data_IF_746285202932
#
_entry.id   IF_746285202932
#
_cell.length_a   1.000
_cell.length_b   1.000
_cell.length_c   1.000
_cell.angle_alpha   90.00
_cell.angle_beta   90.00
_cell.angle_gamma   90.00
#
_symmetry.space_group_name_H-M   'P 1'
#
loop_
_entity.id
_entity.type
_entity.pdbx_description
1 polymer ?
#
# COMPACT_ATOMS: atom_id res chain seq x y z
N UNK A 1 -5.87 -40.06 60.74
CA UNK A 1 -6.53 -39.94 59.79
C UNK A 1 -5.50 -38.67 59.20
N UNK A 2 -5.00 -39.45 58.09
CA UNK A 2 -3.89 -38.60 57.71
C UNK A 2 -4.33 -37.42 56.69
N UNK A 3 -3.78 -36.42 56.24
CA UNK A 3 -3.89 -35.49 55.30
C UNK A 3 -3.55 -35.95 53.92
N UNK A 4 -4.81 -36.29 52.97
CA UNK A 4 -4.30 -36.37 51.46
C UNK A 4 -3.71 -35.72 50.71
N UNK A 5 -2.46 -35.96 50.51
CA UNK A 5 -1.97 -35.17 49.34
C UNK A 5 -2.34 -35.44 48.03
N UNK A 6 -2.54 -34.01 47.59
CA UNK A 6 -2.95 -34.51 45.80
C UNK A 6 -1.84 -34.73 45.11
N UNK A 7 -1.99 -35.60 44.41
CA UNK A 7 -0.42 -35.77 43.29
C UNK A 7 -0.25 -34.82 42.42
N UNK A 8 0.83 -34.42 42.94
CA UNK A 8 1.95 -33.29 41.68
C UNK A 8 1.99 -33.75 40.33
N UNK A 9 0.87 -34.48 39.67
CA UNK A 9 1.02 -35.48 38.16
C UNK A 9 -0.02 -34.76 36.63
N UNK A 10 -0.25 -33.44 36.93
CA UNK A 10 -1.28 -32.65 36.21
C UNK A 10 -0.44 -31.50 35.51
N UNK A 11 0.75 -31.05 36.29
CA UNK A 11 1.27 -30.06 35.18
C UNK A 11 2.63 -30.68 34.47
N UNK A 12 3.29 -31.67 34.12
CA UNK A 12 4.40 -32.34 33.55
C UNK A 12 4.11 -32.72 32.21
N UNK A 13 2.32 -32.69 31.83
CA UNK A 13 1.99 -32.58 30.41
C UNK A 13 1.66 -31.54 29.64
N UNK A 14 1.98 -30.30 30.17
CA UNK A 14 2.64 -29.03 29.40
C UNK A 14 3.56 -28.91 29.20
N UNK A 15 4.37 -29.31 29.68
CA UNK A 15 6.10 -28.33 29.65
C UNK A 15 6.30 -29.45 28.20
N UNK A 16 6.26 -30.77 27.87
CA UNK A 16 6.66 -32.03 26.39
C UNK A 16 6.01 -31.13 25.15
N UNK A 17 4.86 -30.05 25.54
CA UNK A 17 4.12 -29.60 24.58
C UNK A 17 4.73 -28.75 23.95
N UNK A 18 5.28 -27.90 24.49
CA UNK A 18 6.69 -26.99 24.42
C UNK A 18 7.72 -27.28 23.19
N UNK A 19 8.34 -28.20 23.99
CA UNK A 19 9.37 -28.91 23.78
C UNK A 19 9.34 -29.59 22.24
N UNK A 20 8.26 -30.57 22.07
CA UNK A 20 7.70 -30.50 20.83
C UNK A 20 7.02 -29.46 19.28
N UNK A 21 6.27 -28.79 20.32
CA UNK A 21 6.55 -27.44 19.34
C UNK A 21 7.57 -26.95 18.50
N UNK A 22 8.35 -27.00 19.65
CA UNK A 22 9.83 -25.89 19.37
C UNK A 22 11.30 -26.91 18.70
N UNK A 23 10.47 -28.25 18.57
CA UNK A 23 11.16 -29.62 18.16
C UNK A 23 10.56 -29.29 16.43
N UNK A 24 9.54 -29.19 16.19
CA UNK A 24 8.59 -29.41 14.95
C UNK A 24 8.78 -27.76 14.08
N UNK A 25 8.98 -27.07 14.67
CA UNK A 25 9.49 -25.41 14.81
C UNK A 25 10.83 -25.72 13.77
N UNK A 26 11.78 -26.25 14.82
CA UNK A 26 13.17 -26.09 14.40
C UNK A 26 13.10 -26.82 13.50
N UNK A 27 12.66 -27.92 13.36
CA UNK A 27 12.50 -29.22 12.08
C UNK A 27 11.40 -27.81 11.00
N UNK A 28 10.90 -27.56 10.76
CA UNK A 28 10.08 -26.76 10.13
C UNK A 28 10.94 -24.96 9.13
N UNK A 29 11.50 -24.43 10.67
CA UNK A 29 12.14 -23.39 10.54
C UNK A 29 13.66 -23.91 10.01
N UNK A 30 14.00 -25.29 10.74
CA UNK A 30 15.46 -26.19 9.92
C UNK A 30 15.11 -26.31 8.56
N UNK A 31 13.70 -27.00 8.04
CA UNK A 31 14.08 -27.19 6.20
C UNK A 31 13.54 -25.85 5.83
N UNK A 32 12.73 -25.29 6.09
CA UNK A 32 12.45 -23.81 6.03
C UNK A 32 14.26 -22.92 5.58
N UNK A 33 14.90 -23.05 6.69
CA UNK A 33 16.29 -22.50 6.44
C UNK A 33 17.55 -23.60 5.76
N UNK A 34 17.06 -24.78 6.22
CA UNK A 34 17.61 -26.08 5.07
C UNK A 34 17.23 -25.42 3.51
N UNK A 35 16.31 -25.09 2.99
CA UNK A 35 15.61 -25.53 1.87
C UNK A 35 15.54 -23.51 1.27
N UNK A 36 16.18 -22.92 2.01
CA UNK A 36 16.54 -21.66 2.08
C UNK A 36 18.30 -20.80 2.07
N UNK A 37 18.59 -22.07 2.35
CA UNK A 37 19.96 -21.71 3.34
C UNK A 37 20.89 -22.67 2.35
N UNK A 38 20.41 -23.29 1.54
CA UNK A 38 20.91 -24.30 -0.06
C UNK A 38 21.42 -23.32 -0.96
N UNK A 39 20.49 -22.38 -1.23
CA UNK A 39 20.94 -21.12 -2.29
C UNK A 39 21.98 -19.87 -1.74
N UNK A 40 22.70 -20.30 -1.16
CA UNK A 40 23.47 -19.49 -0.66
C UNK A 40 25.22 -20.52 -0.84
N UNK A 41 25.31 -19.61 -1.77
CA UNK A 41 26.87 -19.75 -2.35
C UNK A 41 27.30 -20.76 -3.26
N UNK A 42 27.15 -20.25 -4.38
CA UNK A 42 27.96 -20.83 -5.86
C UNK A 42 28.05 -19.78 -7.05
N UNK A 43 28.19 -18.82 -6.55
CA UNK A 43 28.36 -17.11 -7.67
C UNK A 43 29.22 -17.71 -8.67
N UNK A 44 29.68 -18.66 -8.62
CA UNK A 44 30.63 -19.47 -9.80
C UNK A 44 30.11 -20.15 -10.56
N UNK A 45 29.84 -20.23 -12.24
CA UNK A 45 29.37 -21.79 -12.86
C UNK A 45 28.75 -22.85 -12.71
N UNK A 46 27.07 -22.13 -13.03
CA UNK A 46 26.00 -22.89 -13.18
C UNK A 46 25.13 -22.12 -14.33
N UNK A 47 25.69 -22.93 -15.77
CA UNK A 47 24.44 -23.02 -16.97
C UNK A 47 23.70 -22.33 -17.09
N UNK A 48 23.08 -21.76 -17.35
CA UNK A 48 21.36 -21.36 -17.27
C UNK A 48 20.53 -22.23 -17.56
N UNK A 49 20.63 -22.71 -18.00
CA UNK A 49 19.22 -24.17 -18.46
C UNK A 49 19.06 -25.22 -17.70
N UNK A 50 19.47 -25.25 -16.87
CA UNK A 50 19.27 -26.45 -15.51
C UNK A 50 18.90 -25.86 -14.33
N UNK A 51 17.87 -24.82 -13.71
CA UNK A 51 18.07 -24.85 -12.37
C UNK A 51 16.52 -25.63 -12.21
N UNK A 52 16.59 -26.97 -12.13
CA UNK A 52 15.28 -27.60 -11.65
C UNK A 52 14.63 -27.10 -10.54
N UNK A 53 15.95 -26.73 -9.60
CA UNK A 53 15.41 -25.93 -8.52
C UNK A 53 14.54 -25.75 -8.14
N UNK A 54 13.97 -24.31 -8.84
CA UNK A 54 13.20 -22.93 -8.74
C UNK A 54 11.95 -24.03 -7.68
N UNK A 55 11.38 -25.29 -8.51
CA UNK A 55 9.85 -25.65 -8.23
C UNK A 55 9.88 -25.85 -6.59
N UNK A 56 11.23 -26.46 -6.31
CA UNK A 56 11.88 -27.03 -4.50
C UNK A 56 11.33 -25.48 -3.96
N UNK A 57 12.36 -24.23 -4.35
CA UNK A 57 12.24 -23.03 -3.88
C UNK A 57 11.01 -22.51 -4.16
N UNK A 58 9.67 -22.33 -4.72
CA UNK A 58 8.49 -22.43 -4.78
C UNK A 58 7.92 -22.74 -3.78
N UNK A 59 7.74 -24.34 -4.11
CA UNK A 59 6.86 -25.03 -3.27
C UNK A 59 7.76 -24.62 -1.26
N UNK A 60 8.80 -24.60 -1.30
CA UNK A 60 9.30 -23.63 0.24
C UNK A 60 7.81 -22.53 0.66
N UNK A 61 8.46 -21.78 -0.11
CA UNK A 61 7.67 -20.26 -0.27
C UNK A 61 6.46 -20.40 0.09
N UNK A 62 6.01 -20.94 -0.81
CA UNK A 62 4.04 -21.47 -0.33
C UNK A 62 3.97 -21.93 0.96
N UNK A 63 4.85 -23.09 1.36
CA UNK A 63 4.62 -23.88 2.69
C UNK A 63 4.98 -22.91 4.18
N UNK A 64 5.84 -22.00 3.66
CA UNK A 64 6.06 -20.57 4.97
C UNK A 64 5.12 -19.74 4.66
N UNK A 65 4.22 -19.50 3.58
CA UNK A 65 3.16 -18.93 3.64
C UNK A 65 2.07 -19.13 4.04
N UNK A 66 1.63 -21.02 4.28
CA UNK A 66 0.60 -21.07 5.07
C UNK A 66 1.18 -21.75 6.18
N UNK A 67 2.23 -21.93 6.88
CA UNK A 67 2.51 -21.65 8.29
C UNK A 67 2.75 -20.38 8.79
N UNK A 68 2.99 -19.34 8.11
CA UNK A 68 2.74 -17.92 8.43
C UNK A 68 0.97 -17.41 8.74
N UNK A 69 0.43 -17.50 8.00
CA UNK A 69 -1.11 -17.67 7.98
C UNK A 69 -1.44 -18.60 8.92
N UNK A 70 -0.94 -19.71 9.37
CA UNK A 70 -1.82 -20.70 10.48
C UNK A 70 -1.75 -20.10 11.92
N UNK A 71 -0.52 -20.05 12.18
CA UNK A 71 0.41 -19.65 13.61
C UNK A 71 0.75 -18.33 14.00
N UNK A 72 -0.48 -17.80 14.46
CA UNK A 72 -0.34 -16.47 14.72
C UNK A 72 0.96 -16.21 16.03
N UNK A 73 0.89 -17.40 17.03
CA UNK A 73 1.84 -17.57 17.53
C UNK A 73 3.17 -17.10 17.67
N UNK A 74 3.59 -17.30 16.66
CA UNK A 74 5.02 -17.47 16.31
C UNK A 74 5.45 -16.15 16.02
N UNK A 75 4.30 -15.17 16.05
CA UNK A 75 4.85 -13.28 15.02
C UNK A 75 5.70 -12.71 15.01
N UNK A 76 6.49 -13.13 16.47
CA UNK A 76 7.68 -12.69 16.76
C UNK A 76 9.04 -13.00 15.75
N UNK A 77 8.54 -14.78 16.10
CA UNK A 77 9.69 -15.21 16.14
C UNK A 77 9.73 -15.39 14.21
N UNK A 78 9.07 -15.03 13.15
CA UNK A 78 8.57 -15.07 11.95
C UNK A 78 9.22 -13.36 11.56
N UNK A 79 9.40 -12.45 12.60
CA UNK A 79 9.59 -11.05 12.25
C UNK A 79 11.23 -11.33 12.76
N UNK A 80 11.76 -12.21 14.02
CA UNK A 80 13.36 -12.30 13.74
C UNK A 80 13.89 -12.96 12.98
N UNK A 81 13.32 -14.20 12.47
CA UNK A 81 14.23 -15.64 11.59
C UNK A 81 13.45 -15.32 10.00
N UNK A 82 12.67 -15.48 9.52
CA UNK A 82 11.62 -15.78 8.64
C UNK A 82 11.69 -14.49 7.48
N UNK A 83 11.48 -13.35 8.48
CA UNK A 83 11.28 -12.07 7.53
C UNK A 83 12.53 -11.34 7.33
N UNK A 84 13.57 -11.35 7.54
CA UNK A 84 14.63 -10.83 7.40
C UNK A 84 15.26 -12.18 5.80
N UNK A 85 15.31 -13.31 5.88
CA UNK A 85 15.49 -14.12 5.08
C UNK A 85 14.68 -13.68 3.82
N UNK A 86 13.19 -13.87 3.98
CA UNK A 86 12.48 -12.81 2.90
C UNK A 86 12.56 -11.70 2.06
N UNK A 87 13.19 -10.77 2.95
CA UNK A 87 14.06 -9.62 2.55
C UNK A 87 14.71 -9.97 1.61
N UNK A 88 15.93 -11.10 2.20
CA UNK A 88 17.27 -10.96 1.37
C UNK A 88 16.66 -11.81 -0.06
N UNK A 89 15.57 -12.12 -0.07
CA UNK A 89 15.42 -13.16 -1.20
C UNK A 89 14.26 -12.31 -2.28
N UNK A 90 13.70 -11.00 -1.86
CA UNK A 90 13.59 -9.89 -3.30
C UNK A 90 14.07 -9.98 -4.49
N UNK A 91 15.42 -10.61 -4.30
CA UNK A 91 16.16 -10.30 -5.76
C UNK A 91 16.37 -11.84 -6.28
N UNK A 92 15.22 -12.83 -6.29
CA UNK A 92 15.18 -13.76 -6.58
C UNK A 92 15.03 -13.90 -8.15
N UNK A 93 15.93 -14.89 -9.36
CA UNK A 93 15.88 -14.89 -10.55
C UNK A 93 14.31 -15.36 -10.98
N UNK A 94 13.86 -16.41 -10.60
CA UNK A 94 12.64 -16.66 -11.39
C UNK A 94 11.21 -15.82 -10.40
N UNK A 95 10.31 -15.67 -11.61
CA UNK A 95 9.50 -14.53 -11.64
C UNK A 95 8.53 -15.11 -10.54
N UNK A 96 7.89 -16.49 -10.95
CA UNK A 96 7.26 -17.24 -10.06
C UNK A 96 7.32 -17.70 -8.58
N UNK A 97 8.70 -17.70 -8.42
CA UNK A 97 9.46 -18.22 -6.92
C UNK A 97 9.88 -16.71 -6.05
N UNK A 98 9.78 -15.41 -6.92
CA UNK A 98 9.81 -14.27 -6.26
C UNK A 98 8.57 -13.47 -6.09
N UNK A 99 7.63 -13.37 -6.82
CA UNK A 99 6.02 -14.12 -6.43
C UNK A 99 5.13 -14.54 -5.36
N UNK A 100 5.87 -15.94 -4.84
CA UNK A 100 5.01 -16.65 -3.69
C UNK A 100 6.29 -16.33 -2.84
N UNK A 101 7.28 -15.49 -2.94
CA UNK A 101 7.82 -15.02 -1.74
C UNK A 101 7.71 -13.69 -1.44
N UNK A 102 7.33 -13.06 -2.17
CA UNK A 102 6.41 -11.82 -1.54
C UNK A 102 5.37 -11.78 -0.85
N UNK A 103 4.43 -13.12 -1.66
CA UNK A 103 3.07 -13.08 -0.62
C UNK A 103 3.26 -13.57 0.12
N UNK A 104 4.15 -15.02 0.65
CA UNK A 104 4.49 -15.21 2.18
C UNK A 104 4.87 -13.83 2.94
N UNK A 105 5.38 -12.81 1.95
CA UNK A 105 5.60 -11.13 3.31
C UNK A 105 4.53 -10.72 3.25
N UNK A 106 3.92 -10.50 1.82
CA UNK A 106 2.28 -10.10 2.54
C UNK A 106 1.10 -10.66 3.72
N UNK A 107 1.49 -12.33 3.30
CA UNK A 107 1.07 -13.41 4.64
C UNK A 107 0.88 -12.78 5.93
N UNK A 108 2.30 -12.43 6.07
CA UNK A 108 2.96 -12.25 7.88
C UNK A 108 2.31 -11.19 8.16
N UNK A 109 2.60 -9.73 7.10
CA UNK A 109 1.98 -8.47 7.31
C UNK A 109 0.13 -8.49 7.58
N UNK A 110 -0.68 -8.83 6.92
CA UNK A 110 -1.61 -9.60 7.26
C UNK A 110 -1.84 -10.18 8.78
N UNK A 111 -1.78 -11.09 8.92
CA UNK A 111 -1.57 -11.79 10.24
C UNK A 111 -1.14 -10.70 11.43
N UNK A 112 -0.20 -10.23 11.36
CA UNK A 112 -0.29 -8.90 12.02
C UNK A 112 -1.34 -7.63 12.35
N UNK A 113 -1.99 -7.55 11.23
CA UNK A 113 -3.35 -6.69 11.58
C UNK A 113 -4.29 -6.61 12.42
N UNK A 114 -4.73 -7.62 12.76
CA UNK A 114 -5.47 -8.04 14.18
C UNK A 114 -5.28 -7.57 15.27
N UNK A 115 -3.91 -7.70 15.73
CA UNK A 115 -3.37 -7.18 16.59
C UNK A 115 -2.82 -6.35 16.67
N UNK A 116 -3.08 -5.21 16.13
CA UNK A 116 -2.67 -3.77 15.93
C UNK A 116 -3.92 -3.11 16.17
N UNK A 117 -5.49 -3.29 15.86
CA UNK A 117 -6.65 -2.96 16.08
C UNK A 117 -6.51 -2.18 17.38
N UNK A 118 -7.36 -1.41 17.88
CA UNK A 118 -7.54 -0.96 19.36
C UNK A 118 -8.34 -1.65 20.46
N UNK A 119 -7.78 -2.64 20.61
CA UNK A 119 -8.38 -3.08 21.71
C UNK A 119 -6.63 -3.39 22.87
N UNK A 120 -7.16 -2.56 23.55
CA UNK A 120 -5.96 -2.05 24.82
C UNK A 120 -4.46 -1.75 24.91
N UNK A 121 -4.51 -0.58 24.85
CA UNK A 121 -3.20 0.60 25.14
C UNK A 121 -2.31 -0.54 25.85
N UNK A 122 -1.98 -1.76 25.78
CA UNK A 122 -0.78 -2.42 26.67
C UNK A 122 0.52 -1.42 26.08
N UNK A 123 1.38 -1.55 26.98
CA UNK A 123 2.92 -0.75 27.16
C UNK A 123 3.25 -1.15 25.68
N UNK A 124 3.98 -0.77 24.75
CA UNK A 124 4.93 -1.12 23.87
C UNK A 124 6.08 -1.62 24.54
N UNK A 125 5.99 -3.09 24.35
CA UNK A 125 7.02 -4.16 24.76
C UNK A 125 8.17 -4.07 24.00
N UNK A 126 9.29 -4.48 23.52
CA UNK A 126 10.64 -4.11 23.14
C UNK A 126 10.28 -5.82 21.65
N UNK A 127 9.12 -6.87 22.01
CA UNK A 127 8.29 -7.65 21.44
C UNK A 127 7.66 -7.35 20.09
N UNK A 128 6.81 -6.32 20.75
CA UNK A 128 5.70 -5.63 20.20
C UNK A 128 5.52 -6.41 18.80
N UNK A 129 4.84 -6.73 17.82
CA UNK A 129 5.36 -6.89 16.25
C UNK A 129 5.17 -6.12 15.85
N UNK A 130 4.00 -4.70 16.22
CA UNK A 130 4.55 -3.52 15.22
C UNK A 130 5.86 -2.82 15.45
N UNK A 131 6.50 -2.71 16.51
CA UNK A 131 8.05 -2.38 16.63
C UNK A 131 8.94 -3.16 15.85
N UNK A 132 8.59 -4.28 15.68
CA UNK A 132 9.77 -4.99 14.89
C UNK A 132 9.14 -4.79 13.36
N UNK A 133 7.88 -4.61 12.70
CA UNK A 133 7.70 -4.59 11.58
C UNK A 133 7.77 -3.27 11.34
N UNK A 134 8.40 -2.12 12.54
CA UNK A 134 8.43 -0.45 12.13
C UNK A 134 10.12 -0.25 11.60
N UNK A 135 10.92 -1.58 12.59
CA UNK A 135 11.96 -1.46 12.48
C UNK A 135 12.63 -2.02 11.17
N UNK A 136 11.75 -2.89 10.37
CA UNK A 136 12.22 -3.83 9.51
C UNK A 136 11.95 -2.78 8.04
N UNK A 137 11.12 -1.94 8.20
CA UNK A 137 10.88 -0.77 6.80
C UNK A 137 11.97 -0.28 5.70
N UNK A 138 12.62 0.02 6.10
CA UNK A 138 13.39 0.47 5.57
C UNK A 138 14.68 -0.36 4.73
N UNK A 139 15.28 -1.71 5.78
CA UNK A 139 15.41 -2.74 4.69
C UNK A 139 14.48 -3.22 3.65
N UNK A 140 13.02 -3.30 4.26
CA UNK A 140 12.33 -3.88 3.22
C UNK A 140 11.60 -3.03 1.75
N UNK A 141 12.00 -1.69 1.88
CA UNK A 141 11.74 -0.57 1.16
C UNK A 141 12.85 -0.84 0.15
N UNK A 142 14.30 -0.56 0.93
CA UNK A 142 15.49 -0.96 0.00
C UNK A 142 15.43 -2.18 -1.21
N UNK A 143 14.86 -3.21 -0.13
CA UNK A 143 14.65 -4.32 -1.17
C UNK A 143 13.59 -4.64 -2.19
N UNK A 144 12.74 -3.57 -2.49
CA UNK A 144 11.30 -3.48 -3.48
C UNK A 144 11.51 -2.25 -4.41
N UNK A 145 12.69 -1.84 -4.16
CA UNK A 145 13.11 -0.36 -4.96
C UNK A 145 13.42 -1.26 -6.17
N UNK A 146 14.22 -2.25 -6.57
CA UNK A 146 14.86 -2.78 -7.84
C UNK A 146 13.15 -3.44 -8.70
N UNK A 147 12.81 -4.71 -7.19
CA UNK A 147 11.37 -5.31 -8.22
C UNK A 147 10.06 -4.52 -8.61
N UNK A 148 10.18 -3.16 -8.04
CA UNK A 148 9.07 -2.31 -8.53
C UNK A 148 9.31 -1.99 -9.74
N UNK A 149 10.74 -2.26 -10.55
CA UNK A 149 10.85 -1.33 -11.60
C UNK A 149 11.15 -2.28 -12.73
N UNK A 150 10.93 -3.65 -12.78
CA UNK A 150 11.29 -4.77 -12.99
C UNK A 150 10.27 -4.93 -14.18
N UNK A 151 9.91 -5.36 -15.27
CA UNK A 151 9.19 -5.72 -16.81
C UNK A 151 8.33 -6.95 -16.12
N UNK A 152 8.05 -7.74 -15.19
CA UNK A 152 7.50 -8.75 -14.65
C UNK A 152 6.50 -7.73 -13.95
N UNK A 153 5.42 -7.91 -14.53
CA UNK A 153 4.06 -7.08 -14.19
C UNK A 153 3.68 -7.91 -12.40
N UNK A 154 3.57 -8.80 -12.97
CA UNK A 154 3.32 -9.79 -11.04
C UNK A 154 4.36 -9.76 -9.69
N UNK A 155 5.66 -9.20 -10.19
CA UNK A 155 6.16 -8.83 -9.31
C UNK A 155 5.92 -7.68 -8.77
N UNK A 156 5.62 -7.01 -9.70
CA UNK A 156 5.53 -5.49 -9.52
C UNK A 156 4.02 -5.32 -8.51
N UNK A 157 2.95 -5.78 -8.86
CA UNK A 157 1.73 -6.37 -7.95
C UNK A 157 2.24 -6.54 -7.04
N UNK A 158 2.93 -7.73 -6.42
CA UNK A 158 3.24 -8.23 -5.05
C UNK A 158 4.10 -7.26 -4.64
N UNK A 159 4.73 -6.47 -5.01
CA UNK A 159 5.41 -5.29 -3.99
C UNK A 159 4.46 -4.18 -3.92
N UNK A 160 3.77 -3.72 -5.13
CA UNK A 160 2.78 -2.69 -4.60
C UNK A 160 1.64 -3.37 -3.28
N UNK A 161 0.85 -4.54 -3.57
CA UNK A 161 0.11 -5.15 -2.41
C UNK A 161 0.97 -5.32 -1.00
N UNK A 162 2.46 -5.68 -0.83
CA UNK A 162 2.85 -5.54 0.18
C UNK A 162 2.80 -4.57 0.48
N UNK A 163 3.63 -3.36 0.10
CA UNK A 163 3.55 -2.18 0.42
C UNK A 163 2.20 -1.12 1.07
N UNK A 164 1.03 -1.82 0.37
CA UNK A 164 -0.13 -1.45 0.76
C UNK A 164 -0.58 -2.08 2.16
N UNK A 165 -0.48 -3.21 2.05
CA UNK A 165 -0.48 -4.04 3.42
C UNK A 165 0.36 -3.73 4.57
N UNK A 166 1.68 -2.73 4.11
CA UNK A 166 2.16 -1.83 5.12
C UNK A 166 1.84 -0.76 5.74
N UNK A 167 1.39 0.01 4.50
CA UNK A 167 0.43 1.39 4.80
C UNK A 167 -0.52 1.24 6.06
N UNK A 168 -1.41 -0.05 5.64
CA UNK A 168 -2.43 -0.59 6.55
C UNK A 168 -1.46 -0.96 8.01
N UNK A 169 -0.86 -1.23 7.97
CA UNK A 169 -0.54 -1.22 9.28
C UNK A 169 0.30 -0.50 10.29
N UNK A 170 0.91 0.16 9.23
CA UNK A 170 1.83 1.70 9.94
C UNK A 170 1.09 2.63 8.98
N UNK A 171 0.65 3.38 9.38
CA UNK A 171 0.35 4.75 8.53
C UNK A 171 1.27 5.87 8.87
N UNK A 172 1.83 6.18 7.83
CA UNK A 172 3.14 7.22 7.98
C UNK A 172 4.70 6.55 7.49
N UNK A 173 4.68 5.26 7.69
CA UNK A 173 6.04 4.80 7.42
C UNK A 173 6.91 4.80 6.38
N UNK A 174 6.06 5.48 4.99
CA UNK A 174 6.76 5.29 3.72
C UNK A 174 7.30 6.96 3.80
N UNK A 175 7.22 7.41 4.77
CA UNK A 175 7.33 8.97 4.34
C UNK A 175 8.30 9.03 3.91
N UNK A 176 10.08 8.63 4.84
CA UNK A 176 11.29 8.94 4.16
C UNK A 176 11.53 8.30 3.23
N UNK A 177 10.86 7.06 2.43
CA UNK A 177 11.24 6.71 1.29
C UNK A 177 10.37 7.14 0.07
N UNK A 178 9.41 7.97 0.50
CA UNK A 178 9.11 8.47 -1.08
C UNK A 178 9.94 8.71 -1.79
N UNK A 179 11.00 9.40 -2.23
CA UNK A 179 11.70 9.73 -3.57
C UNK A 179 12.50 8.07 -3.88
N UNK A 180 12.62 7.20 -3.25
CA UNK A 180 12.98 5.79 -3.49
C UNK A 180 11.59 4.82 -4.19
N UNK A 181 10.73 5.22 -3.82
CA UNK A 181 9.51 4.86 -4.29
C UNK A 181 8.84 5.11 -5.66
N UNK A 182 8.70 6.51 -6.28
CA UNK A 182 8.35 7.10 -7.08
C UNK A 182 8.85 6.71 -8.39
N UNK A 183 10.15 6.22 -8.56
CA UNK A 183 10.33 6.03 -10.13
C UNK A 183 9.68 4.98 -10.17
N UNK A 184 9.45 3.95 -9.52
CA UNK A 184 8.57 2.69 -9.71
C UNK A 184 7.23 2.99 -9.79
N UNK A 185 6.60 3.75 -9.35
CA UNK A 185 5.51 4.29 -9.44
C UNK A 185 4.86 4.97 -11.07
N UNK A 186 6.01 5.81 -10.98
CA UNK A 186 5.97 6.30 -12.50
C UNK A 186 5.97 5.67 -13.30
N UNK A 187 7.51 4.61 -13.54
CA UNK A 187 6.94 3.46 -14.60
C UNK A 187 5.77 3.05 -14.80
N UNK A 188 5.29 2.15 -14.01
CA UNK A 188 4.15 1.33 -13.46
C UNK A 188 2.59 2.25 -14.26
N UNK A 189 2.81 3.26 -14.41
CA UNK A 189 1.85 4.36 -14.76
C UNK A 189 2.39 4.41 -16.50
N UNK A 190 3.37 4.76 -17.03
CA UNK A 190 3.73 5.61 -17.86
C UNK A 190 3.96 4.76 -18.96
N UNK A 191 4.95 3.42 -18.67
CA UNK A 191 5.32 2.32 -19.11
C UNK A 191 3.90 1.71 -20.29
N UNK A 192 4.35 1.62 -21.30
CA UNK A 192 3.17 1.09 -22.53
C UNK A 192 3.62 -0.20 -22.40
N UNK A 193 4.19 -1.11 -21.91
CA UNK A 193 3.89 -2.57 -21.56
C UNK A 193 3.00 -3.03 -20.15
N UNK A 194 2.70 -1.82 -19.37
CA UNK A 194 1.88 -2.23 -18.18
C UNK A 194 0.08 -2.12 -18.72
N UNK A 195 0.04 -3.08 -18.09
CA UNK A 195 -1.57 -3.67 -18.43
C UNK A 195 -2.01 -2.80 -17.42
N UNK A 196 -3.35 -2.57 -17.97
CA UNK A 196 -4.74 -1.61 -17.90
C UNK A 196 -4.38 -2.10 -15.80
N UNK A 197 -4.55 -3.36 -16.00
CA UNK A 197 -4.79 -3.56 -14.37
C UNK A 197 -3.59 -3.15 -13.16
N UNK A 198 -2.31 -3.47 -14.01
CA UNK A 198 -1.20 -2.65 -13.40
C UNK A 198 -1.17 -1.25 -13.06
N UNK A 199 -1.88 -0.67 -13.75
CA UNK A 199 -1.81 0.95 -14.15
C UNK A 199 -3.01 1.23 -12.99
N UNK A 200 -4.04 0.46 -13.04
CA UNK A 200 -5.34 0.11 -11.77
C UNK A 200 -4.81 0.08 -10.08
N UNK A 201 -3.71 -0.84 -10.34
CA UNK A 201 -2.87 -1.58 -8.68
C UNK A 201 -2.57 -0.32 -8.23
N UNK A 202 -1.68 0.35 -9.41
CA UNK A 202 -0.85 1.39 -8.89
C UNK A 202 -1.08 2.66 -8.96
N UNK A 203 -2.19 3.05 -9.32
CA UNK A 203 -3.37 4.20 -8.82
C UNK A 203 -4.15 4.20 -7.34
N UNK A 204 -4.58 2.82 -7.38
CA UNK A 204 -5.11 2.42 -5.80
C UNK A 204 -4.24 2.31 -4.97
N UNK A 205 -2.66 2.01 -4.75
CA UNK A 205 -1.65 2.30 -3.72
C UNK A 205 -1.59 3.74 -3.97
N UNK A 206 -1.81 4.50 -4.59
CA UNK A 206 -1.21 5.85 -4.65
C UNK A 206 -2.22 6.26 -3.72
N UNK A 207 -3.65 6.37 -4.12
CA UNK A 207 -4.87 6.73 -3.12
C UNK A 207 -4.44 6.23 -1.94
N UNK A 208 -3.77 4.90 -1.27
CA UNK A 208 -3.96 4.28 -0.20
C UNK A 208 -2.57 5.29 0.07
N UNK A 209 -1.57 5.53 -0.28
CA UNK A 209 -0.58 6.23 -0.12
C UNK A 209 -0.91 7.54 0.54
N UNK A 210 -1.49 8.27 -0.24
CA UNK A 210 -2.11 9.84 -0.01
C UNK A 210 -2.97 9.69 1.12
N UNK A 211 -3.58 8.79 1.63
CA UNK A 211 -4.58 8.77 2.82
C UNK A 211 -4.13 8.48 4.20
N UNK A 212 -2.88 7.81 4.13
CA UNK A 212 -2.00 7.30 5.37
C UNK A 212 -0.46 7.57 5.59
N UNK A 213 -0.48 9.15 4.90
CA UNK A 213 0.29 9.71 4.75
C UNK A 213 -0.18 11.45 5.92
N UNK A 214 0.49 12.13 6.34
CA UNK A 214 0.69 13.39 6.37
C UNK A 214 0.81 14.12 4.98
N UNK A 215 -0.14 15.37 4.38
CA UNK A 215 -0.34 15.70 3.19
C UNK A 215 1.14 17.03 2.84
N UNK A 216 2.00 17.01 3.76
CA UNK A 216 3.11 17.95 4.12
C UNK A 216 3.96 17.14 3.09
N UNK A 217 4.24 15.52 3.47
CA UNK A 217 5.36 14.99 3.00
C UNK A 217 4.98 14.95 1.03
N UNK A 218 4.43 15.41 0.31
CA UNK A 218 4.01 15.01 -0.90
C UNK A 218 4.04 16.17 -1.33
N UNK A 219 4.10 17.85 -0.85
CA UNK A 219 4.93 18.86 -1.14
C UNK A 219 5.62 19.07 -2.08
N UNK A 220 7.13 18.26 -1.90
CA UNK A 220 8.22 18.02 -2.66
C UNK A 220 8.18 16.92 -3.91
N UNK A 221 6.32 16.55 -4.25
CA UNK A 221 6.84 15.54 -4.57
C UNK A 221 5.55 16.04 -6.17
N UNK A 222 4.95 16.88 -5.82
CA UNK A 222 3.82 16.95 -6.45
C UNK A 222 3.82 17.26 -8.13
N UNK A 223 5.36 18.03 -8.44
CA UNK A 223 5.26 17.95 -9.86
C UNK A 223 5.27 16.46 -10.24
N UNK A 224 5.83 15.39 -9.70
CA UNK A 224 6.26 14.43 -9.70
C UNK A 224 5.46 13.15 -10.24
N UNK A 225 4.35 13.71 -9.46
CA UNK A 225 3.43 12.83 -8.91
C UNK A 225 1.66 13.21 -9.87
N UNK A 226 1.90 14.90 -10.23
CA UNK A 226 0.30 14.79 -10.88
C UNK A 226 0.37 14.76 -12.30
N UNK A 227 1.62 14.97 -12.97
CA UNK A 227 1.52 14.63 -14.77
C UNK A 227 0.96 13.15 -14.73
N UNK A 228 1.10 12.05 -14.29
CA UNK A 228 0.86 10.86 -14.80
C UNK A 228 -0.31 10.85 -14.46
N UNK A 229 -0.93 11.31 -13.20
CA UNK A 229 -2.49 11.32 -12.40
C UNK A 229 -3.22 12.00 -13.61
N UNK A 230 -3.12 13.05 -14.30
CA UNK A 230 -3.67 13.86 -15.15
C UNK A 230 -3.76 13.11 -16.40
N UNK A 231 -2.60 12.29 -16.76
CA UNK A 231 -2.53 11.48 -18.13
C UNK A 231 -3.64 10.18 -18.06
N UNK A 232 -3.83 9.75 -16.85
CA UNK A 232 -4.86 8.36 -16.18
C UNK A 232 -5.80 8.92 -16.08
N UNK A 233 -6.29 9.95 -15.65
CA UNK A 233 -7.57 10.85 -16.10
C UNK A 233 -7.88 11.07 -17.47
N UNK A 234 -7.01 11.34 -18.60
CA UNK A 234 -7.23 10.81 -19.68
C UNK A 234 -7.54 9.74 -20.78
N UNK A 235 -7.43 8.61 -19.61
CA UNK A 235 -7.25 7.48 -20.25
C UNK A 235 -8.72 6.63 -21.17
N UNK A 236 -8.22 5.87 -21.99
CA UNK A 236 -9.01 5.57 -22.74
C UNK A 236 -10.34 4.55 -22.00
N UNK A 237 -9.40 4.16 -20.80
CA UNK A 237 -10.03 3.04 -20.51
C UNK A 237 -10.69 3.78 -19.06
N UNK A 238 -11.97 3.58 -19.12
CA UNK A 238 -12.91 4.20 -17.86
C UNK A 238 -12.50 3.44 -16.55
N UNK A 239 -11.93 2.25 -16.14
CA UNK A 239 -11.95 2.20 -14.84
C UNK A 239 -10.54 2.83 -14.17
N UNK A 240 -9.65 3.07 -15.30
CA UNK A 240 -7.70 3.66 -15.11
C UNK A 240 -8.78 5.13 -14.65
N UNK A 241 -9.51 6.18 -15.93
CA UNK A 241 -10.22 7.57 -15.44
C UNK A 241 -10.83 7.16 -13.89
N UNK A 242 -11.79 6.10 -13.48
CA UNK A 242 -12.70 6.38 -12.35
C UNK A 242 -11.33 6.14 -11.29
N UNK A 243 -10.46 5.26 -11.31
CA UNK A 243 -9.41 5.45 -10.15
C UNK A 243 -8.20 6.30 -9.86
N UNK A 244 -7.87 6.76 -11.12
CA UNK A 244 -7.36 8.09 -11.40
C UNK A 244 -8.05 9.62 -10.66
N UNK A 245 -9.30 9.42 -10.91
CA UNK A 245 -10.32 10.57 -10.47
C UNK A 245 -10.45 10.27 -8.65
N UNK A 246 -10.23 9.28 -8.25
CA UNK A 246 -10.14 8.76 -6.84
C UNK A 246 -8.64 9.68 -6.09
N UNK A 247 -7.46 9.14 -6.89
CA UNK A 247 -6.30 9.78 -6.52
C UNK A 247 -6.33 11.26 -6.23
N UNK A 248 -7.13 11.78 -7.70
CA UNK A 248 -6.67 13.22 -7.63
C UNK A 248 -8.04 13.64 -6.65
N UNK A 249 -8.54 13.11 -5.99
CA UNK A 249 -9.48 13.60 -5.36
C UNK A 249 -8.77 13.81 -3.80
N UNK A 250 -7.92 12.91 -3.23
CA UNK A 250 -7.02 12.62 -2.40
C UNK A 250 -5.51 13.48 -2.15
N UNK A 251 -5.24 14.14 -3.52
CA UNK A 251 -4.21 14.96 -4.15
C UNK A 251 -4.79 16.30 -3.70
N UNK A 252 -5.91 17.00 -4.39
CA UNK A 252 -6.53 17.95 -3.72
C UNK A 252 -6.64 18.60 -2.47
N UNK A 253 -6.64 17.31 -1.36
CA UNK A 253 -6.92 17.76 0.15
C UNK A 253 -4.80 18.07 0.20
N UNK A 254 -4.25 17.64 0.03
CA UNK A 254 -2.88 18.19 0.20
C UNK A 254 -2.87 19.32 0.43
N UNK A 255 -3.37 20.50 -0.56
CA UNK A 255 -3.10 22.11 -0.51
C UNK A 255 -3.25 22.63 0.86
N UNK A 256 -2.32 23.17 1.77
CA UNK A 256 -2.70 23.70 3.06
C UNK A 256 -3.88 24.77 3.31
N UNK A 257 -4.70 23.97 4.15
CA UNK A 257 -6.12 24.82 4.59
C UNK A 257 -5.53 26.53 4.48
N UNK A 258 -5.15 27.06 5.12
CA UNK A 258 -4.10 28.23 5.42
C UNK A 258 -2.16 27.69 5.26
N UNK A 259 -1.47 29.20 4.63
CA UNK A 259 0.07 29.46 4.61
C UNK A 259 0.62 28.80 5.80
N UNK A 260 -0.15 27.80 7.29
CA UNK A 260 0.15 27.79 8.26
C UNK A 260 0.65 26.38 8.37
N UNK A 261 1.35 25.97 8.44
CA UNK A 261 1.85 24.45 9.28
C UNK A 261 1.75 24.86 10.64
N UNK A 262 0.79 23.14 11.35
CA UNK A 262 0.93 23.40 12.53
C UNK A 262 2.00 22.41 12.87
N UNK A 263 3.26 22.27 12.79
CA UNK A 263 4.00 21.05 13.41
C UNK A 263 4.68 21.59 14.69
N UNK A 264 4.24 20.94 15.97
CA UNK A 264 4.78 21.04 17.07
C UNK A 264 3.68 21.87 18.14
N UNK A 265 2.83 23.14 17.47
CA UNK A 265 2.27 24.18 18.32
C UNK A 265 3.12 25.19 17.76
N UNK A 266 4.05 25.30 16.69
CA UNK A 266 4.64 26.26 15.77
C UNK A 266 4.52 26.62 14.62
N UNK A 267 3.83 27.98 14.49
CA UNK A 267 2.98 28.32 12.66
C UNK A 267 4.17 28.30 11.90
N UNK A 268 4.16 27.48 10.86
CA UNK A 268 5.26 27.90 10.29
C UNK A 268 5.25 28.09 8.77
N UNK A 269 5.57 29.00 7.88
CA UNK A 269 4.73 29.12 6.91
C UNK A 269 5.51 28.32 5.87
N UNK A 270 4.21 27.77 5.16
CA UNK A 270 4.39 26.71 3.96
C UNK A 270 5.05 27.52 3.01
N UNK A 271 6.24 27.24 2.33
CA UNK A 271 6.65 27.71 0.81
C UNK A 271 5.90 26.69 -0.11
N UNK A 272 5.46 26.35 -0.26
CA UNK A 272 4.89 24.92 -1.01
C UNK A 272 3.43 25.84 -2.03
N UNK A 273 3.37 26.60 -2.97
CA UNK A 273 2.15 27.11 -3.49
C UNK A 273 1.69 26.27 -4.62
N UNK A 274 0.39 25.54 -4.23
CA UNK A 274 -0.24 24.91 -4.89
C UNK A 274 -1.16 25.63 -6.53
N UNK A 275 -1.23 26.63 -6.52
CA UNK A 275 -1.84 27.60 -7.69
C UNK A 275 -1.57 27.22 -8.84
N UNK A 276 -0.28 26.51 -9.55
CA UNK A 276 0.26 26.51 -11.20
C UNK A 276 -0.55 25.02 -11.12
N UNK A 277 -1.16 24.27 -10.03
CA UNK A 277 -1.54 23.05 -10.74
C UNK A 277 -3.12 23.09 -10.82
N UNK A 278 -3.50 23.88 -10.13
CA UNK A 278 -4.99 24.35 -9.87
C UNK A 278 -5.56 24.57 -11.28
N UNK A 279 -5.16 24.67 -12.60
CA UNK A 279 -6.00 25.35 -13.60
C UNK A 279 -5.54 23.76 -14.36
N UNK A 280 -4.63 22.99 -14.51
CA UNK A 280 -4.83 21.50 -14.79
C UNK A 280 -5.14 20.67 -14.28
N UNK A 281 -5.50 20.23 -13.06
CA UNK A 281 -6.63 19.85 -12.30
C UNK A 281 -7.94 19.92 -12.49
N UNK A 282 -8.61 20.74 -12.68
CA UNK A 282 -9.76 21.77 -12.70
C UNK A 282 -9.74 21.31 -14.45
N UNK A 283 -9.04 21.39 -15.36
CA UNK A 283 -9.97 21.62 -16.63
C UNK A 283 -9.95 19.83 -17.31
N UNK A 284 -8.87 19.00 -16.75
CA UNK A 284 -8.86 17.68 -17.26
C UNK A 284 -10.22 16.78 -16.17
N UNK A 285 -10.66 17.31 -15.03
CA UNK A 285 -12.01 16.73 -14.53
C UNK A 285 -13.34 17.84 -14.86
N UNK A 286 -12.99 19.12 -15.25
CA UNK A 286 -14.26 19.52 -15.98
C UNK A 286 -14.52 18.78 -17.44
N UNK A 287 -13.63 18.13 -18.19
CA UNK A 287 -13.63 17.53 -19.35
C UNK A 287 -14.19 16.58 -19.19
N UNK A 288 -13.78 15.38 -17.66
CA UNK A 288 -15.07 14.11 -17.79
C UNK A 288 -15.94 14.70 -16.85
N UNK A 289 -16.37 15.58 -16.48
CA UNK A 289 -17.81 16.31 -15.92
C UNK A 289 -18.76 16.66 -16.69
N UNK A 290 -18.53 17.03 -17.52
CA UNK A 290 -19.15 17.70 -19.19
C UNK A 290 -19.59 16.51 -20.34
N UNK A 291 -18.79 15.32 -19.82
CA UNK A 291 -18.76 14.44 -21.06
C UNK A 291 -20.75 13.40 -20.22
N UNK A 292 -21.44 13.38 -21.31
CA UNK A 292 -22.36 12.62 -21.07
C UNK A 292 -22.43 10.79 -21.51
N UNK A 293 -21.66 10.68 -22.32
CA UNK A 293 -21.19 9.55 -22.66
C UNK A 293 -20.20 8.49 -22.72
N UNK A 294 -19.94 8.83 -21.28
CA UNK A 294 -19.06 7.70 -19.96
C UNK A 294 -19.67 6.91 -18.90
N UNK A 295 -18.91 5.92 -18.84
CA UNK A 295 -19.50 4.96 -17.80
C UNK A 295 -19.75 5.96 -16.32
N UNK A 296 -20.77 5.13 -16.41
CA UNK A 296 -21.57 5.77 -14.90
C UNK A 296 -20.59 6.20 -13.54
N UNK A 297 -20.02 5.18 -13.18
CA UNK A 297 -19.04 5.18 -12.51
C UNK A 297 -17.51 6.16 -12.80
N UNK A 298 -17.21 6.57 -13.72
CA UNK A 298 -16.58 7.75 -13.98
C UNK A 298 -17.27 8.92 -14.20
N UNK A 299 -18.71 9.17 -14.34
CA UNK A 299 -19.25 10.51 -13.93
C UNK A 299 -19.53 10.65 -12.46
N UNK A 300 -20.25 9.52 -11.61
CA UNK A 300 -19.96 9.62 -9.81
C UNK A 300 -18.57 10.43 -9.04
N UNK A 301 -17.69 9.36 -10.07
CA UNK A 301 -16.46 10.24 -9.27
C UNK A 301 -15.91 11.32 -10.32
N UNK A 302 -16.08 11.45 -11.17
CA UNK A 302 -15.92 12.81 -11.52
C UNK A 302 -17.07 14.48 -10.95
N UNK A 303 -17.81 13.89 -10.75
CA UNK A 303 -19.04 14.84 -9.87
C UNK A 303 -18.24 14.64 -8.79
N UNK A 304 -17.99 13.71 -7.68
CA UNK A 304 -17.50 14.32 -6.71
C UNK A 304 -15.82 14.38 -6.14
N UNK A 305 -15.33 14.35 -7.67
CA UNK A 305 -13.91 15.32 -7.97
C UNK A 305 -13.99 16.73 -7.88
N UNK A 306 -14.94 17.01 -8.66
CA UNK A 306 -15.50 18.25 -8.59
C UNK A 306 -15.81 18.66 -7.09
N UNK A 307 -16.46 18.35 -6.89
CA UNK A 307 -16.78 18.92 -5.78
C UNK A 307 -15.44 19.30 -4.20
N UNK A 308 -14.53 17.87 -4.80
CA UNK A 308 -13.56 17.98 -3.62
C UNK A 308 -12.98 19.85 -4.50
N UNK A 309 -12.71 19.83 -4.99
CA UNK A 309 -12.18 20.68 -6.07
C UNK A 309 -12.56 21.97 -5.93
N UNK A 310 -13.88 22.19 -5.85
CA UNK A 310 -14.51 23.33 -5.38
C UNK A 310 -14.13 23.44 -3.99
N UNK A 311 -14.40 22.49 -3.07
CA UNK A 311 -14.19 22.55 -1.92
C UNK A 311 -12.99 23.02 -1.22
N UNK A 312 -11.87 23.00 -1.67
CA UNK A 312 -10.61 22.87 -1.63
C UNK A 312 -9.85 24.31 -2.32
N UNK A 313 -10.38 24.20 -3.33
CA UNK A 313 -9.85 25.37 -4.68
C UNK A 313 -10.02 26.27 -4.54
N UNK A 314 -11.87 26.69 -4.33
CA UNK A 314 -13.04 27.09 -4.79
C UNK A 314 -12.38 29.14 -4.33
N UNK A 315 -11.50 29.06 -3.70
CA UNK A 315 -10.65 30.81 -3.68
C UNK A 315 -10.29 31.23 -4.89
N UNK A 316 -9.25 30.28 -5.70
CA UNK A 316 -8.99 30.54 -6.53
C UNK A 316 -9.79 30.19 -8.06
N UNK A 317 -11.05 29.73 -7.79
CA UNK A 317 -11.09 29.30 -9.14
C UNK A 317 -12.82 29.92 -9.14
N UNK A 318 -13.08 31.14 -8.59
CA UNK A 318 -14.59 32.09 -8.49
C UNK A 318 -14.57 32.03 -10.15
N UNK A 319 -14.25 32.48 -11.05
CA UNK A 319 -14.54 32.66 -12.60
C UNK A 319 -14.82 31.33 -12.58
N UNK A 320 -14.42 30.30 -12.29
CA UNK A 320 -14.79 29.18 -12.86
C UNK A 320 -16.03 28.24 -12.40
N UNK A 321 -16.19 28.69 -11.47
CA UNK A 321 -17.50 28.36 -10.33
C UNK A 321 -19.06 28.53 -11.34
N UNK A 322 -18.54 29.57 -11.79
CA UNK A 322 -20.00 29.53 -12.82
C UNK A 322 -20.48 28.82 -14.11
N UNK A 323 -19.11 27.90 -14.39
CA UNK A 323 -19.35 27.02 -15.61
C UNK A 323 -19.43 25.80 -14.89
N UNK A 324 -19.28 25.61 -13.57
CA UNK A 324 -19.29 24.26 -12.75
C UNK A 324 -20.99 24.07 -12.34
N UNK A 325 -21.31 25.19 -11.41
CA UNK A 325 -22.47 25.11 -10.64
C UNK A 325 -24.03 24.81 -12.04
N UNK A 326 -24.02 25.73 -13.15
CA UNK A 326 -25.43 24.86 -13.83
C UNK A 326 -24.78 23.25 -14.34
N UNK A 327 -23.60 22.52 -14.26
CA UNK A 327 -23.46 21.50 -14.38
C UNK A 327 -24.25 20.63 -13.24
N UNK A 328 -23.65 21.13 -12.28
CA UNK A 328 -23.69 20.57 -11.06
C UNK A 328 -25.37 20.28 -10.84
N UNK A 329 -26.10 21.65 -11.13
CA UNK A 329 -27.29 21.93 -11.25
C UNK A 329 -28.34 20.49 -12.26
N UNK A 330 -27.68 20.63 -13.47
CA UNK A 330 -27.93 19.75 -14.44
C UNK A 330 -27.92 17.93 -13.91
N UNK A 331 -26.60 18.44 -13.13
CA UNK A 331 -26.80 16.53 -13.26
C UNK A 331 -27.10 16.30 -11.35
N UNK A 332 -27.96 16.96 -10.69
CA UNK A 332 -28.80 17.02 -9.84
C UNK A 332 -30.28 16.73 -10.07
N UNK A 333 -30.84 16.88 -11.45
CA UNK A 333 -31.92 16.96 -11.86
C UNK A 333 -32.06 15.71 -12.66
N UNK A 334 -30.62 14.50 -13.14
CA UNK A 334 -30.55 13.66 -13.45
C UNK A 334 -30.78 12.20 -12.14
N UNK A 335 -31.53 11.81 -11.99
CA UNK A 335 -32.18 10.59 -10.57
C UNK A 335 -30.64 9.58 -10.80
N UNK A 336 -30.07 9.46 -11.86
CA UNK A 336 -28.92 8.19 -11.83
C UNK A 336 -27.56 8.94 -10.27
N UNK A 337 -27.57 10.50 -10.85
CA UNK A 337 -26.66 11.29 -10.39
C UNK A 337 -26.82 11.58 -9.41
N UNK A 338 -27.85 12.38 -8.92
CA UNK A 338 -29.03 13.13 -8.04
C UNK A 338 -28.11 12.78 -6.64
N UNK A 339 -27.80 11.48 -6.37
CA UNK A 339 -27.35 11.29 -4.88
C UNK A 339 -25.81 12.28 -4.87
N UNK A 340 -25.01 11.25 -5.34
CA UNK A 340 -23.69 11.64 -5.28
C UNK A 340 -23.68 13.42 -5.59
N UNK A 341 -24.30 14.09 -6.48
CA UNK A 341 -24.25 15.29 -6.56
C UNK A 341 -24.91 15.97 -5.60
N UNK A 342 -25.97 15.94 -5.03
CA UNK A 342 -26.52 15.79 -3.32
C UNK A 342 -24.64 16.05 -2.19
N UNK A 343 -24.58 14.77 -2.00
CA UNK A 343 -23.08 14.55 -1.35
C UNK A 343 -21.88 15.74 -1.64
N UNK A 344 -21.83 15.90 -2.73
CA UNK A 344 -20.61 16.90 -3.10
C UNK A 344 -21.35 18.16 -3.04
N UNK A 345 -22.27 18.26 -3.23
CA UNK A 345 -22.54 19.84 -2.63
C UNK A 345 -22.70 20.33 -1.86
N UNK A 346 -23.14 18.95 -1.01
CA UNK A 346 -23.03 18.99 0.87
C UNK A 346 -22.03 19.60 1.19
N UNK A 347 -20.71 18.77 0.87
CA UNK A 347 -19.41 18.97 1.47
C UNK A 347 -19.06 20.42 0.81
N UNK A 348 -19.25 20.86 -0.24
CA UNK A 348 -19.11 22.46 -0.72
C UNK A 348 -19.35 23.26 -0.05
N UNK A 349 -20.56 23.35 0.83
CA UNK A 349 -21.68 24.12 1.46
C UNK A 349 -21.38 24.05 2.92
N UNK A 350 -20.26 23.04 3.24
CA UNK A 350 -20.19 22.57 4.59
C UNK A 350 -18.70 22.95 5.15
#
# INVERSE_FOLDING_TARGET
MGPSSVPRQCLEGLEGGWELKQLFLRNQLGLAKGLFLLCRESEDEYSDDDDMSWKVRRAAAKCLEAVIATRHEMLTEFYRVVSPALIARFKEREENVKVDILQAYVALLRQTRPLIAPVGGGPIGVDDPRALVAAQVGPLVRALQRPLRERALKTRQGCLALLTELLQLLPGALADYLPALLPGLHFSLSDRASSSNMKIDTLAFLGCLLTHHNPQVFHAHVDTLLPPIITAVGDSFYKITSEALLVLQQLVKIRPKRNLLRLGGQDQECSFRFEPYVKDIFECTLTKLKASDIDQEVKERAITCMGYILCHLGDSLQAELAVCLPIFLDRLRNEITRLTTVKALTKVAG
#
